data_IF_547140440311
#
_entry.id   IF_547140440311
#
_cell.length_a   1.000
_cell.length_b   1.000
_cell.length_c   1.000
_cell.angle_alpha   90.00
_cell.angle_beta   90.00
_cell.angle_gamma   90.00
#
_symmetry.space_group_name_H-M   'P 1'
#
loop_
_entity.id
_entity.type
_entity.pdbx_description
1 polymer ?
#
# COMPACT_ATOMS: atom_id res chain seq x y z
N UNK A 1 6.95 -25.00 39.40
CA UNK A 1 5.82 -25.93 38.65
C UNK A 1 4.75 -25.32 38.05
N UNK A 2 4.41 -24.13 38.96
CA UNK A 2 2.72 -24.02 38.34
C UNK A 2 2.84 -23.07 36.50
N UNK A 3 3.71 -22.49 36.10
CA UNK A 3 3.73 -21.59 34.86
C UNK A 3 3.66 -22.68 33.88
N UNK A 4 4.57 -23.99 34.18
CA UNK A 4 4.36 -24.92 32.83
C UNK A 4 3.23 -25.20 32.67
N UNK A 5 2.30 -25.50 33.96
CA UNK A 5 1.20 -26.21 34.01
C UNK A 5 0.17 -24.89 33.19
N UNK A 6 0.16 -23.56 33.51
CA UNK A 6 -0.48 -22.58 33.02
C UNK A 6 -0.53 -22.21 31.65
N UNK A 7 0.70 -22.77 31.35
CA UNK A 7 1.23 -22.56 29.93
C UNK A 7 0.56 -23.63 28.65
N UNK A 8 0.75 -24.75 29.57
CA UNK A 8 -0.02 -26.30 28.87
C UNK A 8 -1.32 -26.05 28.53
N UNK A 9 -2.46 -25.36 29.39
CA UNK A 9 -3.86 -24.87 29.37
C UNK A 9 -4.05 -24.40 28.58
N UNK A 10 -3.41 -23.22 28.86
CA UNK A 10 -3.56 -21.92 27.66
C UNK A 10 -3.27 -22.52 26.17
N UNK A 11 -2.43 -22.75 25.89
CA UNK A 11 -2.03 -23.83 24.43
C UNK A 11 -3.29 -24.87 24.20
N UNK A 12 -3.51 -26.07 25.13
CA UNK A 12 -4.44 -26.66 24.66
C UNK A 12 -6.17 -25.61 24.57
N UNK A 13 -6.49 -24.63 24.83
CA UNK A 13 -7.76 -23.92 25.08
C UNK A 13 -7.45 -23.32 23.32
N UNK A 14 -6.34 -22.91 23.06
CA UNK A 14 -6.03 -21.91 21.85
C UNK A 14 -6.27 -22.80 20.60
N UNK A 15 -5.58 -24.47 21.00
CA UNK A 15 -5.72 -25.69 20.00
C UNK A 15 -7.05 -25.92 19.88
N UNK A 16 -7.87 -25.78 20.79
CA UNK A 16 -9.62 -26.18 20.62
C UNK A 16 -10.25 -25.33 19.46
N UNK A 17 -10.34 -24.37 20.10
CA UNK A 17 -10.79 -23.08 19.30
C UNK A 17 -10.17 -22.58 18.20
N UNK A 18 -9.49 -22.96 18.08
CA UNK A 18 -8.58 -23.32 16.44
C UNK A 18 -9.51 -24.28 15.62
N UNK A 19 -9.52 -25.82 16.49
CA UNK A 19 -10.40 -26.68 15.54
C UNK A 19 -11.56 -26.30 15.41
N UNK A 20 -12.61 -25.79 16.72
CA UNK A 20 -14.05 -25.61 16.66
C UNK A 20 -13.99 -24.32 15.30
N UNK A 21 -13.47 -23.32 15.35
CA UNK A 21 -12.85 -22.80 13.86
C UNK A 21 -13.68 -23.13 12.28
N UNK A 22 -12.27 -23.92 12.43
CA UNK A 22 -11.84 -25.04 11.35
C UNK A 22 -13.45 -25.89 10.92
N UNK A 23 -13.52 -26.33 12.13
CA UNK A 23 -15.02 -27.48 11.69
C UNK A 23 -16.20 -26.59 11.20
N UNK A 24 -16.50 -25.53 11.94
CA UNK A 24 -17.47 -24.75 11.38
C UNK A 24 -17.23 -23.58 10.06
N UNK A 25 -16.11 -23.59 9.17
CA UNK A 25 -15.86 -22.97 8.22
C UNK A 25 -15.88 -24.21 7.35
N UNK A 26 -15.58 -25.36 7.41
CA UNK A 26 -16.11 -27.00 6.83
C UNK A 26 -17.26 -27.17 6.55
N UNK A 27 -18.12 -27.17 7.56
CA UNK A 27 -19.95 -26.90 7.38
C UNK A 27 -20.55 -26.10 6.73
N UNK A 28 -19.66 -24.93 7.12
CA UNK A 28 -20.42 -23.74 5.52
C UNK A 28 -19.77 -23.99 4.31
N UNK A 29 -19.27 -25.13 4.15
CA UNK A 29 -18.94 -25.62 2.97
C UNK A 29 -17.87 -24.82 2.20
N UNK A 30 -16.53 -24.15 3.17
CA UNK A 30 -15.11 -23.99 2.86
C UNK A 30 -14.66 -25.24 2.34
N UNK A 31 -13.79 -25.41 1.21
CA UNK A 31 -13.26 -26.86 0.72
C UNK A 31 -11.95 -26.42 0.65
N UNK A 32 -11.40 -25.17 0.55
CA UNK A 32 -10.10 -25.18 0.67
C UNK A 32 -9.23 -24.67 2.19
N UNK A 33 -7.72 -25.33 2.58
CA UNK A 33 -6.96 -25.52 3.36
C UNK A 33 -6.34 -24.51 3.84
N UNK A 34 -6.07 -23.61 2.61
CA UNK A 34 -5.26 -22.74 2.61
C UNK A 34 -5.40 -21.46 3.32
N UNK A 35 -4.97 -20.85 4.70
CA UNK A 35 -4.83 -19.22 4.85
C UNK A 35 -5.61 -18.74 3.99
N UNK A 36 -6.85 -17.52 4.64
CA UNK A 36 -7.68 -16.50 3.93
C UNK A 36 -7.05 -15.85 3.48
N UNK A 37 -7.55 -14.90 2.21
CA UNK A 37 -6.80 -13.54 1.90
C UNK A 37 -6.78 -12.63 3.06
N UNK A 38 -5.59 -12.74 3.92
CA UNK A 38 -5.51 -11.76 4.50
C UNK A 38 -5.61 -10.37 4.57
N UNK A 39 -6.67 -9.06 4.41
CA UNK A 39 -6.28 -8.43 4.15
C UNK A 39 -5.53 -7.68 4.53
N UNK A 40 -4.33 -7.07 3.37
CA UNK A 40 -3.20 -6.36 4.05
C UNK A 40 -3.37 -4.94 4.22
N UNK A 41 -2.84 -4.39 5.21
CA UNK A 41 -3.26 -2.70 5.51
C UNK A 41 -2.97 -2.15 4.37
N UNK A 42 -4.04 -1.16 3.89
CA UNK A 42 -4.15 -0.37 2.57
C UNK A 42 -3.49 0.89 3.25
N UNK A 43 -1.93 0.86 3.05
CA UNK A 43 -1.69 2.37 3.43
C UNK A 43 -1.83 3.49 3.14
N UNK A 44 -2.88 2.98 2.06
CA UNK A 44 -3.35 4.39 1.25
C UNK A 44 -4.41 4.04 1.04
N UNK A 45 -5.62 4.97 1.31
CA UNK A 45 -6.73 5.15 1.00
C UNK A 45 -7.05 5.20 -0.75
N UNK A 46 -7.58 4.67 -1.35
CA UNK A 46 -7.91 4.21 -2.55
C UNK A 46 -8.24 6.17 -3.13
N UNK A 47 -8.84 6.98 -1.98
CA UNK A 47 -9.38 8.15 -2.07
C UNK A 47 -8.28 9.09 -2.36
N UNK A 48 -7.00 8.69 -2.23
CA UNK A 48 -6.36 10.00 -1.97
C UNK A 48 -5.71 9.78 -2.84
N UNK A 49 -5.58 8.42 -3.89
CA UNK A 49 -5.26 8.53 -5.29
C UNK A 49 -5.40 9.38 -6.85
N UNK A 50 -7.10 10.21 -6.95
CA UNK A 50 -6.93 11.02 -7.40
C UNK A 50 -7.01 12.34 -6.71
N UNK A 51 -6.94 12.76 -6.40
CA UNK A 51 -5.89 13.75 -5.42
C UNK A 51 -4.62 14.24 -6.05
N UNK A 52 -3.91 13.55 -5.68
CA UNK A 52 -2.57 13.69 -6.45
C UNK A 52 -2.30 13.36 -7.85
N UNK A 53 -3.35 12.70 -8.43
CA UNK A 53 -3.28 12.51 -9.92
C UNK A 53 -3.54 13.78 -10.72
N UNK A 54 -4.60 14.25 -10.07
CA UNK A 54 -4.93 15.92 -10.45
C UNK A 54 -4.17 16.51 -10.20
N UNK A 55 -3.37 17.10 -9.36
CA UNK A 55 -1.85 17.54 -9.08
C UNK A 55 -0.36 17.67 -10.16
N UNK A 56 -0.43 16.34 -10.15
CA UNK A 56 0.31 15.85 -11.38
C UNK A 56 -0.19 16.30 -12.97
N UNK A 57 -1.47 15.75 -13.18
CA UNK A 57 -1.77 16.61 -13.87
C UNK A 57 -2.26 18.22 -14.42
N UNK A 58 -2.12 18.95 -13.23
CA UNK A 58 -1.76 20.23 -13.35
C UNK A 58 -0.17 20.98 -13.61
N UNK A 59 0.62 20.49 -12.95
CA UNK A 59 2.34 20.42 -12.98
C UNK A 59 2.86 19.05 -13.19
N UNK A 60 3.20 18.47 -13.85
CA UNK A 60 4.11 17.39 -13.70
C UNK A 60 5.72 17.65 -13.23
N UNK A 61 5.90 18.32 -13.27
CA UNK A 61 7.72 18.75 -12.99
C UNK A 61 7.50 18.77 -11.54
N UNK A 62 6.45 19.05 -10.47
CA UNK A 62 6.56 19.04 -8.85
C UNK A 62 7.46 17.93 -7.97
N UNK A 63 8.31 18.24 -7.13
CA UNK A 63 9.07 17.96 -6.14
C UNK A 63 7.76 16.64 -5.77
N UNK A 64 8.56 15.67 -4.78
CA UNK A 64 8.20 14.77 -3.85
C UNK A 64 7.46 15.34 -2.35
N UNK A 65 8.52 16.43 -2.48
CA UNK A 65 8.47 17.15 -0.92
C UNK A 65 7.18 18.31 -1.72
N UNK A 66 7.39 18.76 -2.62
CA UNK A 66 6.21 19.77 -2.73
C UNK A 66 5.01 19.25 -2.55
N UNK A 67 5.03 18.19 -3.13
CA UNK A 67 3.43 17.41 -3.17
C UNK A 67 2.77 16.60 -1.53
N UNK A 68 3.85 16.72 -1.00
CA UNK A 68 3.69 16.23 0.78
C UNK A 68 3.28 17.37 1.14
N UNK A 69 3.66 18.87 0.75
CA UNK A 69 3.33 19.97 1.23
C UNK A 69 1.96 20.80 1.22
N UNK A 70 1.42 20.13 0.01
CA UNK A 70 0.22 20.11 -0.61
C UNK A 70 -0.83 19.35 0.05
N UNK A 71 -0.70 18.09 0.22
CA UNK A 71 -1.35 16.84 -0.06
C UNK A 71 -1.45 16.26 1.82
N UNK A 72 -0.22 16.71 2.37
CA UNK A 72 -0.23 16.40 3.67
C UNK A 72 0.33 14.93 3.63
N UNK A 73 0.56 14.07 2.89
CA UNK A 73 1.15 12.82 2.60
C UNK A 73 2.47 12.60 3.35
N UNK A 74 3.11 11.49 3.76
CA UNK A 74 4.17 11.22 3.93
C UNK A 74 4.70 10.97 2.02
N UNK A 75 6.15 11.19 2.73
CA UNK A 75 7.21 11.03 0.95
C UNK A 75 6.55 9.16 0.77
N UNK A 76 7.16 8.44 1.66
CA UNK A 76 6.56 6.83 1.16
C UNK A 76 5.05 6.54 0.48
N UNK A 77 4.18 6.96 0.71
CA UNK A 77 2.53 7.16 0.66
C UNK A 77 3.10 8.08 -0.97
N UNK A 78 2.93 9.01 -0.95
CA UNK A 78 3.88 9.60 -2.36
C UNK A 78 4.31 8.99 -3.23
N UNK A 79 5.51 8.39 -3.18
CA UNK A 79 6.03 7.67 -3.95
C UNK A 79 5.50 6.60 -4.22
N UNK A 80 4.82 5.41 -3.43
CA UNK A 80 3.77 4.13 -3.20
C UNK A 80 3.10 4.72 -4.48
N UNK A 81 1.94 5.52 -4.76
CA UNK A 81 1.11 6.47 -5.28
C UNK A 81 1.55 6.46 -6.55
N UNK A 82 2.35 7.28 -7.01
CA UNK A 82 3.37 7.54 -8.23
C UNK A 82 3.51 6.67 -8.94
N UNK A 83 4.32 5.52 -8.06
CA UNK A 83 4.69 4.35 -9.00
C UNK A 83 3.99 2.93 -8.63
N UNK A 84 3.02 2.74 -7.72
CA UNK A 84 2.18 1.76 -8.34
C UNK A 84 0.28 1.79 -8.43
N UNK A 85 0.09 3.07 -8.09
CA UNK A 85 -1.33 3.51 -8.49
C UNK A 85 -0.90 4.16 -9.74
N UNK A 86 -0.44 5.26 -9.63
CA UNK A 86 -0.52 5.83 -11.11
C UNK A 86 0.83 5.56 -12.23
N UNK A 87 1.39 4.39 -11.96
CA UNK A 87 2.37 4.21 -13.34
C UNK A 87 3.25 4.82 -13.54
N UNK A 88 3.76 6.20 -12.99
CA UNK A 88 4.37 7.00 -13.43
C UNK A 88 5.45 6.44 -12.92
N UNK A 89 6.64 7.52 -13.81
CA UNK A 89 8.37 7.49 -14.16
C UNK A 89 8.75 8.99 -13.99
N UNK A 90 9.50 9.07 -13.01
CA UNK A 90 10.61 10.28 -13.16
C UNK A 90 11.09 10.67 -14.57
N UNK A 91 11.21 11.86 -15.23
CA UNK A 91 12.05 11.52 -16.70
C UNK A 91 12.62 13.05 -16.58
N UNK A 92 13.77 13.25 -16.92
CA UNK A 92 14.67 14.27 -16.68
C UNK A 92 14.09 15.01 -17.99
N UNK A 93 14.05 16.18 -18.50
CA UNK A 93 13.64 17.30 -18.81
C UNK A 93 14.59 17.41 -20.06
N UNK A 94 14.05 17.49 -21.12
CA UNK A 94 15.30 17.45 -22.70
C UNK A 94 15.96 18.63 -22.61
N UNK A 95 17.08 18.13 -22.78
CA UNK A 95 17.89 20.40 -22.96
C UNK A 95 17.92 20.57 -24.10
N UNK A 96 17.03 21.93 -24.38
CA UNK A 96 16.50 22.32 -25.47
C UNK A 96 17.47 23.19 -25.98
N UNK A 97 18.56 22.91 -27.09
CA UNK A 97 19.17 23.44 -27.44
C UNK A 97 18.83 25.03 -28.42
N UNK A 98 18.72 25.46 -27.60
CA UNK A 98 18.39 27.38 -28.49
C UNK A 98 19.26 27.29 -29.26
N UNK A 99 18.87 26.89 -30.63
CA UNK A 99 18.84 27.21 -31.79
C UNK A 99 18.65 29.23 -31.72
N UNK A 100 19.77 29.57 -31.39
CA UNK A 100 19.52 31.50 -32.15
C UNK A 100 19.76 31.10 -33.10
N UNK A 101 19.04 31.47 -34.32
CA UNK A 101 19.20 31.39 -35.29
C UNK A 101 19.10 32.87 -35.44
N UNK A 102 20.49 33.51 -35.46
CA UNK A 102 20.47 34.55 -35.86
C UNK A 102 20.44 35.44 -37.36
N UNK A 103 19.23 36.21 -37.54
CA UNK A 103 18.61 36.32 -38.62
C UNK A 103 19.41 37.43 -39.01
N UNK A 104 20.54 37.57 -39.79
CA UNK A 104 21.25 38.70 -40.67
C UNK A 104 20.30 40.29 -40.75
#
# INVERSE_FOLDING_TARGET
MQIRNEKISKNAVEEIKTAERWVKAFNEGRQNVADMHLSGHPRVSETNVPAVATLMDSDGRQTIRELARQTGFSHTTLLHILKKRLNMRKIASRWGLHLMEMQK
#
